data_IF_984877178265
#
_entry.id   IF_984877178265
#
_cell.length_a   1.000
_cell.length_b   1.000
_cell.length_c   1.000
_cell.angle_alpha   90.00
_cell.angle_beta   90.00
_cell.angle_gamma   90.00
#
_symmetry.space_group_name_H-M   'P 1'
#
loop_
_entity.id
_entity.type
_entity.pdbx_description
1 polymer ?
#
# COMPACT_ATOMS: atom_id res chain seq x y z
N UNK A 1 1.83 4.37 9.95
CA UNK A 1 2.23 3.80 8.18
C UNK A 1 1.44 4.80 7.45
N UNK A 2 1.86 5.04 6.08
CA UNK A 2 1.37 6.29 5.86
C UNK A 2 1.25 5.72 4.02
N UNK A 3 0.28 6.33 3.11
CA UNK A 3 0.35 6.23 1.63
C UNK A 3 1.54 7.02 1.37
N UNK A 4 2.13 6.50 0.43
CA UNK A 4 3.46 6.80 -0.43
C UNK A 4 3.13 7.84 -1.32
N UNK A 5 2.16 7.45 -2.57
CA UNK A 5 2.40 8.49 -3.73
C UNK A 5 0.54 8.45 -4.19
N UNK A 6 0.29 9.18 -5.16
CA UNK A 6 -1.09 9.32 -6.21
C UNK A 6 -2.05 9.98 -5.09
N UNK A 7 -3.00 10.37 -5.65
CA UNK A 7 -4.02 11.10 -5.08
C UNK A 7 -4.28 11.25 -3.34
N UNK A 8 -3.86 9.76 -2.99
CA UNK A 8 -4.19 9.89 -1.43
C UNK A 8 -2.48 10.01 -0.29
N UNK A 9 -1.52 10.05 -1.30
CA UNK A 9 -0.43 10.72 -0.94
C UNK A 9 0.43 11.28 0.22
N UNK A 10 1.07 10.44 1.41
CA UNK A 10 1.23 11.59 3.01
C UNK A 10 0.01 11.21 3.59
N UNK A 11 -1.14 10.63 3.48
CA UNK A 11 -2.21 10.29 4.62
C UNK A 11 -1.86 9.25 5.47
N UNK A 12 -1.85 9.32 6.73
CA UNK A 12 -1.41 8.37 7.58
C UNK A 12 -2.69 7.39 7.26
N UNK A 13 -2.23 5.98 7.90
CA UNK A 13 -2.87 4.70 8.01
C UNK A 13 -2.78 4.43 9.48
N UNK A 14 -4.18 4.49 9.99
CA UNK A 14 -4.03 4.01 11.57
C UNK A 14 -3.72 2.34 10.88
N UNK A 15 -2.87 1.86 11.59
CA UNK A 15 -2.75 0.38 11.89
C UNK A 15 -2.97 -0.03 13.42
N UNK A 16 -3.29 -1.64 13.36
CA UNK A 16 -3.25 -2.37 14.99
C UNK A 16 -2.20 -2.08 15.48
N UNK A 17 -1.91 -1.55 16.58
CA UNK A 17 -0.86 -1.20 17.56
C UNK A 17 0.42 -2.23 17.68
N UNK A 18 1.80 -2.04 17.73
CA UNK A 18 2.61 -2.70 17.40
C UNK A 18 2.77 -4.07 18.47
N UNK A 19 1.79 -4.09 19.48
CA UNK A 19 1.70 -5.36 20.56
C UNK A 19 1.29 -6.49 19.70
N UNK A 20 0.63 -6.22 18.56
CA UNK A 20 0.14 -7.27 17.21
C UNK A 20 1.34 -7.86 16.40
N UNK A 21 1.92 -9.08 17.32
CA UNK A 21 2.89 -9.83 16.02
C UNK A 21 2.63 -10.35 15.35
N UNK A 22 1.32 -10.69 14.75
CA UNK A 22 0.39 -10.80 13.86
C UNK A 22 0.36 -10.28 12.53
N UNK A 23 0.50 -8.94 12.79
CA UNK A 23 0.79 -8.36 11.55
C UNK A 23 1.93 -7.10 11.23
N UNK A 24 3.02 -7.38 10.02
CA UNK A 24 4.18 -6.99 9.67
C UNK A 24 4.15 -6.36 8.69
N UNK A 25 4.05 -4.94 9.24
CA UNK A 25 3.82 -4.01 7.88
C UNK A 25 4.79 -3.96 6.43
N UNK A 26 4.43 -4.33 5.73
CA UNK A 26 5.22 -3.85 4.57
C UNK A 26 6.26 -2.76 4.46
N UNK A 27 7.41 -2.41 4.69
CA UNK A 27 8.59 -1.34 4.65
C UNK A 27 8.38 -0.29 3.01
N UNK A 28 8.43 0.95 3.99
CA UNK A 28 7.92 1.95 2.49
C UNK A 28 8.87 1.80 1.60
N UNK A 29 9.89 1.37 1.49
CA UNK A 29 11.10 1.30 0.25
C UNK A 29 10.67 0.29 -0.30
N UNK A 30 10.35 -0.65 0.55
CA UNK A 30 10.17 -2.33 -0.54
C UNK A 30 8.68 -1.54 -1.12
N UNK A 31 7.52 -1.20 -0.97
CA UNK A 31 6.33 -0.82 -1.40
C UNK A 31 6.50 -0.16 -2.39
N UNK A 32 7.42 1.18 -2.04
CA UNK A 32 7.35 1.71 -3.21
C UNK A 32 8.36 1.22 -4.41
N UNK A 33 9.59 0.35 -4.57
CA UNK A 33 10.33 0.11 -5.33
C UNK A 33 9.03 -1.19 -5.94
N UNK A 34 8.38 -2.25 -5.04
CA UNK A 34 7.05 -2.82 -6.02
C UNK A 34 6.37 -1.96 -6.80
N UNK A 35 5.72 -0.71 -6.58
CA UNK A 35 5.38 -0.32 -7.42
C UNK A 35 5.79 0.34 -8.88
N UNK A 36 6.92 1.45 -8.51
CA UNK A 36 7.94 1.62 -9.75
C UNK A 36 7.78 0.59 -10.47
N UNK A 37 8.23 -0.57 -10.04
CA UNK A 37 8.58 -1.80 -11.18
C UNK A 37 6.97 -2.34 -12.05
N UNK A 38 5.93 -2.07 -11.20
CA UNK A 38 4.69 -2.30 -11.97
C UNK A 38 3.93 -0.97 -12.18
N UNK A 39 4.79 0.48 -12.92
CA UNK A 39 3.47 1.81 -12.25
C UNK A 39 2.84 2.20 -14.00
N UNK A 40 3.49 1.33 -14.87
CA UNK A 40 2.91 1.64 -15.97
C UNK A 40 1.63 0.90 -16.39
N UNK A 41 1.47 -0.45 -15.36
CA UNK A 41 0.26 -1.20 -15.32
C UNK A 41 -1.07 -1.23 -14.74
N UNK A 42 -0.58 0.03 -13.91
CA UNK A 42 -1.21 0.60 -12.30
C UNK A 42 -3.01 1.09 -12.42
N UNK A 43 -2.72 1.87 -13.33
CA UNK A 43 -3.95 2.82 -13.52
C UNK A 43 -4.75 2.49 -14.60
N UNK A 44 -5.80 2.38 -13.71
CA UNK A 44 -7.34 1.27 -14.27
C UNK A 44 -7.15 0.37 -14.27
N UNK A 45 -6.28 -0.52 -13.13
CA UNK A 45 -6.19 -1.60 -13.27
C UNK A 45 -7.17 -2.35 -11.86
N UNK A 46 -7.98 -3.68 -12.16
CA UNK A 46 -8.13 -3.99 -10.74
C UNK A 46 -7.10 -5.37 -10.07
N UNK A 47 -7.55 -4.64 -8.90
CA UNK A 47 -6.17 -5.33 -8.17
C UNK A 47 -6.59 -6.39 -7.08
N UNK A 48 -5.83 -7.25 -6.76
CA UNK A 48 -6.77 -8.25 -5.69
C UNK A 48 -5.30 -8.27 -4.45
N UNK A 49 -5.65 -7.59 -3.72
CA UNK A 49 -5.09 -8.10 -2.21
C UNK A 49 -5.71 -8.80 -1.54
N UNK A 50 -4.69 -10.58 -1.94
CA UNK A 50 -5.46 -11.34 -1.15
C UNK A 50 -5.08 -12.09 0.41
N UNK A 51 -3.94 -10.79 1.01
CA UNK A 51 -3.66 -10.91 2.41
C UNK A 51 -3.36 -9.64 3.04
N UNK A 52 -4.48 -8.87 2.81
CA UNK A 52 -3.95 -7.13 2.33
C UNK A 52 -3.36 -6.83 4.05
N UNK A 53 -3.88 -7.76 4.68
CA UNK A 53 -3.55 -7.18 6.14
C UNK A 53 -3.69 -5.99 6.79
N UNK A 54 -2.85 -4.55 6.88
CA UNK A 54 -2.94 -3.67 7.43
C UNK A 54 -3.92 -2.71 6.05
N UNK A 55 -3.77 -3.61 4.89
CA UNK A 55 -4.60 -2.62 3.60
C UNK A 55 -3.55 -1.89 3.19
N UNK A 56 -2.04 -1.54 3.38
CA UNK A 56 -1.12 -0.68 3.10
C UNK A 56 -0.84 -0.70 1.71
N UNK A 57 -0.67 -2.14 0.71
CA UNK A 57 -0.94 -2.40 -0.67
C UNK A 57 -2.11 -2.06 -1.58
N UNK A 58 -3.06 -2.39 -0.81
CA UNK A 58 -4.45 -2.22 -1.83
C UNK A 58 -4.71 -0.65 -1.89
N UNK A 59 -4.42 -0.16 -0.49
CA UNK A 59 -4.99 1.22 -0.64
C UNK A 59 -3.31 2.24 -1.44
N UNK A 60 -2.13 1.10 -1.40
CA UNK A 60 -1.05 2.31 -2.37
C UNK A 60 -1.48 2.38 -3.74
N UNK A 61 -1.96 1.10 -4.20
CA UNK A 61 -2.67 0.61 -5.49
C UNK A 61 -3.98 1.40 -6.02
N UNK A 62 -4.83 1.62 -4.73
CA UNK A 62 -5.80 2.52 -5.35
C UNK A 62 -5.73 4.15 -5.19
N UNK A 63 -4.79 4.49 -4.40
CA UNK A 63 -4.35 5.79 -4.28
C UNK A 63 -3.38 6.40 -5.91
N UNK A 64 -2.94 4.75 -6.58
CA UNK A 64 -2.04 5.43 -7.75
C UNK A 64 -3.10 5.17 -8.94
N UNK A 65 -4.54 5.19 -8.37
CA UNK A 65 -5.43 5.44 -9.74
C UNK A 65 -5.97 3.69 -10.22
N UNK A 66 -5.16 2.94 -9.82
CA UNK A 66 -6.07 1.12 -9.82
C UNK A 66 -7.47 1.58 -9.41
#
# INVERSE_FOLDING_TARGET
MRVIAGRFGGRLLDAPKDNNTRTKPMGERIRNAMFNSIGNEINGAQILDAFAGTGAVGLEALSRGA
#
